data_IF_761439496233
#
_entry.id   IF_761439496233
#
_cell.length_a   1.000
_cell.length_b   1.000
_cell.length_c   1.000
_cell.angle_alpha   90.00
_cell.angle_beta   90.00
_cell.angle_gamma   90.00
#
_symmetry.space_group_name_H-M   'P 1'
#
loop_
_entity.id
_entity.type
_entity.pdbx_description
1 polymer ?
#
# COMPACT_ATOMS: atom_id res chain seq x y z
N UNK A 1 25.61 -25.71 -21.97
CA UNK A 1 25.65 -23.59 -20.91
C UNK A 1 25.23 -23.06 -22.41
N UNK A 2 23.87 -22.35 -21.96
CA UNK A 2 23.82 -21.86 -22.84
C UNK A 2 24.32 -20.78 -23.31
N UNK A 3 25.28 -19.76 -23.98
CA UNK A 3 25.85 -18.91 -24.01
C UNK A 3 24.93 -17.43 -24.15
N UNK A 4 25.47 -16.67 -22.91
CA UNK A 4 24.79 -15.62 -22.49
C UNK A 4 25.00 -14.52 -23.67
N UNK A 5 24.01 -14.46 -24.48
CA UNK A 5 23.46 -13.27 -25.51
C UNK A 5 24.12 -11.51 -24.79
N UNK A 6 24.69 -10.52 -25.86
CA UNK A 6 25.20 -9.19 -24.83
C UNK A 6 23.64 -8.80 -25.28
N UNK A 7 23.39 -7.43 -25.11
CA UNK A 7 22.31 -6.90 -24.91
C UNK A 7 21.91 -6.50 -26.23
N UNK A 8 23.03 -6.15 -27.10
CA UNK A 8 22.94 -5.55 -28.68
C UNK A 8 22.42 -7.23 -29.26
N UNK A 9 23.38 -7.88 -28.80
CA UNK A 9 22.90 -9.35 -29.34
C UNK A 9 21.48 -9.51 -29.68
N UNK A 10 20.93 -10.01 -28.52
CA UNK A 10 19.41 -10.05 -28.00
C UNK A 10 18.50 -9.17 -29.00
N UNK A 11 18.87 -8.01 -28.91
CA UNK A 11 18.38 -6.68 -29.77
C UNK A 11 18.13 -6.98 -31.22
N UNK A 12 19.49 -7.41 -32.22
CA UNK A 12 19.00 -8.05 -32.81
C UNK A 12 18.17 -9.43 -33.46
N UNK A 13 18.17 -10.25 -32.69
CA UNK A 13 17.45 -11.40 -32.83
C UNK A 13 16.13 -11.09 -32.54
N UNK A 14 15.18 -10.66 -32.07
CA UNK A 14 14.31 -10.33 -31.15
C UNK A 14 13.94 -8.80 -30.33
N UNK A 15 12.44 -8.63 -31.07
CA UNK A 15 12.00 -7.46 -30.15
C UNK A 15 11.46 -7.82 -28.99
N UNK A 16 11.38 -9.07 -28.34
CA UNK A 16 10.77 -9.50 -26.90
C UNK A 16 11.74 -9.56 -26.34
N UNK A 17 11.93 -8.84 -25.76
CA UNK A 17 13.28 -9.18 -24.04
C UNK A 17 12.92 -9.01 -23.04
N UNK A 18 13.59 -9.30 -22.13
CA UNK A 18 13.58 -9.50 -20.66
C UNK A 18 14.54 -9.38 -19.97
N UNK A 19 14.71 -8.61 -19.16
CA UNK A 19 15.58 -8.69 -18.16
C UNK A 19 15.10 -9.79 -16.70
N UNK A 20 16.03 -10.22 -16.41
CA UNK A 20 15.84 -11.15 -15.59
C UNK A 20 17.36 -12.06 -14.54
N UNK A 21 16.54 -12.58 -13.80
CA UNK A 21 18.07 -13.63 -13.10
C UNK A 21 17.13 -15.03 -12.90
N UNK A 22 17.80 -15.71 -13.86
CA UNK A 22 17.33 -17.32 -14.25
C UNK A 22 17.35 -18.45 -13.19
N UNK A 23 18.62 -17.76 -12.39
CA UNK A 23 19.71 -18.71 -11.26
C UNK A 23 18.63 -18.98 -10.25
N UNK A 24 18.69 -20.36 -9.77
CA UNK A 24 18.56 -20.68 -8.54
C UNK A 24 19.58 -20.33 -7.53
N UNK A 25 18.91 -19.74 -6.47
CA UNK A 25 19.27 -18.79 -5.58
C UNK A 25 20.62 -17.73 -6.01
N UNK A 26 19.81 -17.02 -7.30
CA UNK A 26 20.30 -16.31 -7.75
C UNK A 26 20.90 -15.01 -6.93
N UNK A 27 22.44 -14.66 -7.23
CA UNK A 27 22.02 -12.66 -6.24
C UNK A 27 21.22 -12.00 -7.16
N UNK A 28 20.57 -11.22 -6.23
CA UNK A 28 19.58 -10.59 -6.05
C UNK A 28 19.72 -9.03 -6.68
N UNK A 29 21.08 -8.58 -7.06
CA UNK A 29 21.97 -7.66 -7.37
C UNK A 29 22.25 -7.77 -9.32
N UNK A 30 21.75 -9.14 -9.26
CA UNK A 30 22.21 -9.28 -10.74
C UNK A 30 21.10 -9.68 -11.78
N UNK A 31 21.81 -9.16 -13.08
CA UNK A 31 19.85 -9.50 -13.68
C UNK A 31 20.87 -9.37 -15.12
N UNK A 32 20.15 -10.06 -15.83
CA UNK A 32 20.69 -9.68 -17.49
C UNK A 32 19.74 -9.78 -18.69
N UNK A 33 20.09 -9.76 -20.04
CA UNK A 33 18.91 -9.03 -20.65
C UNK A 33 19.09 -11.14 -21.57
N UNK A 34 17.50 -11.25 -21.66
CA UNK A 34 17.49 -12.50 -22.19
C UNK A 34 16.24 -12.21 -23.18
N UNK A 35 16.12 -13.63 -24.35
CA UNK A 35 15.05 -13.50 -25.35
C UNK A 35 13.78 -13.83 -24.47
N UNK A 36 12.37 -13.59 -24.61
CA UNK A 36 11.66 -13.81 -23.88
C UNK A 36 11.00 -15.70 -23.57
N UNK A 37 11.51 -16.12 -25.00
CA UNK A 37 11.08 -17.95 -25.25
C UNK A 37 12.19 -18.78 -24.32
N UNK A 38 13.52 -18.18 -23.71
CA UNK A 38 14.37 -18.54 -22.48
C UNK A 38 13.02 -18.35 -21.46
N UNK A 39 12.69 -17.08 -21.57
CA UNK A 39 11.55 -17.37 -20.10
C UNK A 39 10.37 -18.49 -19.96
N UNK A 40 9.94 -18.66 -21.48
CA UNK A 40 8.91 -19.97 -21.36
C UNK A 40 9.46 -20.86 -21.07
N UNK A 41 10.76 -21.25 -21.74
CA UNK A 41 11.64 -22.45 -21.39
C UNK A 41 12.05 -22.40 -20.02
N UNK A 42 12.03 -21.19 -19.21
CA UNK A 42 12.87 -21.47 -17.52
C UNK A 42 11.19 -21.67 -16.83
N UNK A 43 9.94 -21.20 -17.09
CA UNK A 43 8.75 -21.86 -16.64
C UNK A 43 8.30 -23.40 -16.78
N UNK A 44 8.71 -23.87 -17.53
CA UNK A 44 8.24 -25.35 -18.02
C UNK A 44 9.27 -26.33 -16.75
N UNK A 45 10.29 -25.52 -16.62
CA UNK A 45 11.33 -26.62 -15.80
C UNK A 45 10.87 -27.24 -14.63
N UNK A 46 10.96 -28.70 -14.26
CA UNK A 46 10.21 -29.53 -13.22
C UNK A 46 10.81 -29.35 -11.90
N UNK A 47 11.71 -28.54 -11.80
CA UNK A 47 12.88 -28.02 -10.16
C UNK A 47 11.50 -26.69 -9.72
N UNK A 48 11.42 -25.42 -11.13
CA UNK A 48 10.87 -24.30 -10.14
C UNK A 48 9.09 -24.76 -10.18
N UNK A 49 8.47 -26.04 -10.66
CA UNK A 49 7.06 -26.28 -10.28
C UNK A 49 7.38 -26.62 -9.10
N UNK A 50 7.77 -27.75 -8.75
CA UNK A 50 8.56 -28.37 -7.47
C UNK A 50 9.06 -27.20 -6.49
N UNK A 51 9.72 -25.91 -6.63
CA UNK A 51 9.95 -25.16 -5.63
C UNK A 51 8.72 -24.07 -5.29
N UNK A 52 7.84 -24.13 -6.74
CA UNK A 52 6.45 -23.34 -6.38
C UNK A 52 5.26 -23.98 -5.44
N UNK A 53 5.36 -25.27 -5.67
CA UNK A 53 4.74 -26.25 -5.04
C UNK A 53 4.84 -26.09 -2.93
N UNK A 54 6.08 -26.45 -3.17
CA UNK A 54 6.59 -26.38 -1.87
C UNK A 54 6.27 -24.97 -1.07
N UNK A 55 6.55 -23.83 -1.34
CA UNK A 55 6.16 -22.61 -1.36
C UNK A 55 4.43 -22.83 -0.86
N UNK A 56 3.55 -23.30 -1.76
CA UNK A 56 2.35 -22.85 -1.66
C UNK A 56 1.82 -23.72 -0.33
N UNK A 57 2.47 -24.71 0.08
CA UNK A 57 2.02 -25.92 0.46
C UNK A 57 2.30 -25.55 1.78
N UNK A 58 3.50 -24.74 1.99
CA UNK A 58 4.31 -24.42 3.58
C UNK A 58 3.20 -22.92 3.91
N UNK A 59 3.14 -22.27 2.69
CA UNK A 59 1.90 -20.90 2.79
C UNK A 59 0.18 -21.13 3.41
N UNK A 60 -0.13 -22.29 2.47
CA UNK A 60 -1.37 -23.00 2.81
C UNK A 60 -1.46 -23.29 4.74
N UNK A 61 -0.36 -24.31 5.27
CA UNK A 61 -0.15 -24.49 6.40
C UNK A 61 -0.04 -23.33 7.28
N UNK A 62 0.54 -22.13 6.85
CA UNK A 62 0.88 -20.58 7.45
C UNK A 62 -0.81 -20.25 7.72
N UNK A 63 -1.41 -20.25 6.79
CA UNK A 63 -2.80 -19.28 6.38
C UNK A 63 -3.69 -20.65 7.43
N UNK A 64 -3.29 -21.52 7.21
CA UNK A 64 -4.23 -22.52 8.41
C UNK A 64 -3.92 -22.13 9.80
N UNK A 65 -3.24 -21.91 9.99
CA UNK A 65 -2.72 -21.51 11.73
C UNK A 65 -3.20 -19.99 11.89
N UNK A 66 -4.06 -19.56 10.72
CA UNK A 66 -4.84 -18.06 11.25
C UNK A 66 -5.98 -18.19 10.97
N UNK A 67 -6.67 -19.53 10.73
CA UNK A 67 -7.62 -19.65 10.97
C UNK A 67 -8.18 -19.94 12.35
N UNK A 68 -9.06 -18.64 13.17
CA UNK A 68 -9.83 -19.09 14.57
C UNK A 68 -10.84 -18.89 14.59
N UNK A 69 -11.56 -20.17 15.33
CA UNK A 69 -13.09 -19.75 15.54
C UNK A 69 -13.25 -18.06 16.07
N UNK A 70 -14.35 -18.00 15.67
CA UNK A 70 -15.38 -16.60 16.42
C UNK A 70 -15.80 -17.06 17.58
N UNK A 71 -16.47 -16.76 18.63
CA UNK A 71 -17.12 -17.36 20.05
C UNK A 71 -18.07 -16.31 19.76
N UNK A 72 -19.21 -16.65 20.13
CA UNK A 72 -20.06 -16.12 20.79
C UNK A 72 -19.98 -14.46 21.67
N UNK A 73 -20.53 -13.52 21.37
CA UNK A 73 -19.63 -12.56 21.95
C UNK A 73 -18.24 -11.63 21.42
N UNK A 74 -17.57 -12.31 20.57
CA UNK A 74 -16.13 -11.65 20.17
C UNK A 74 -17.30 -11.17 19.08
N UNK A 75 -15.74 -10.06 18.59
CA UNK A 75 -16.05 -9.50 17.27
C UNK A 75 -14.70 -9.20 16.29
N UNK A 76 -14.98 -8.68 15.37
CA UNK A 76 -13.38 -8.99 14.38
C UNK A 76 -12.29 -8.38 14.91
N UNK A 77 -12.30 -7.30 16.14
CA UNK A 77 -10.87 -7.26 16.85
C UNK A 77 -10.60 -8.03 17.74
N UNK A 78 -11.54 -8.87 18.18
CA UNK A 78 -11.00 -9.97 19.17
C UNK A 78 -10.26 -11.01 18.29
N UNK A 79 -11.17 -10.98 16.96
CA UNK A 79 -10.31 -12.35 16.11
C UNK A 79 -8.73 -11.92 15.47
N UNK A 80 -8.57 -10.45 15.36
CA UNK A 80 -7.36 -9.85 15.05
C UNK A 80 -6.51 -9.52 16.13
N UNK A 81 -6.94 -9.86 17.36
CA UNK A 81 -5.55 -10.06 18.10
C UNK A 81 -5.66 -11.19 18.55
N UNK A 82 -6.28 -12.45 18.40
CA UNK A 82 -5.89 -13.79 18.58
C UNK A 82 -4.94 -13.97 17.03
N UNK A 83 -5.40 -13.44 15.57
CA UNK A 83 -4.34 -14.02 14.65
C UNK A 83 -2.88 -13.55 15.03
N UNK A 84 -3.14 -11.96 15.74
CA UNK A 84 -1.77 -11.10 15.86
C UNK A 84 -0.91 -11.71 16.88
N UNK A 85 -1.49 -12.75 17.60
CA UNK A 85 -1.12 -13.46 19.22
C UNK A 85 -0.42 -14.30 18.23
N UNK A 86 -1.03 -15.49 17.35
CA UNK A 86 -0.73 -16.87 16.77
C UNK A 86 0.81 -16.18 15.37
N UNK A 87 0.23 -14.71 15.11
CA UNK A 87 1.74 -14.77 14.22
C UNK A 87 3.00 -14.48 15.25
N UNK A 88 2.78 -14.32 16.51
CA UNK A 88 4.10 -13.97 17.01
C UNK A 88 4.38 -15.57 17.66
N UNK A 89 3.62 -16.27 17.42
CA UNK A 89 4.47 -17.95 18.24
C UNK A 89 5.54 -18.00 17.25
N UNK A 90 6.34 -19.23 17.63
CA UNK A 90 7.37 -19.84 17.52
C UNK A 90 6.95 -20.53 15.71
N UNK A 91 6.01 -21.69 16.07
CA UNK A 91 5.56 -22.45 15.13
C UNK A 91 5.58 -21.52 13.73
N UNK A 92 5.08 -20.26 13.96
CA UNK A 92 4.61 -19.33 12.72
C UNK A 92 5.40 -18.78 11.77
N UNK A 93 6.18 -18.19 13.02
CA UNK A 93 7.88 -17.47 12.51
C UNK A 93 8.77 -18.76 11.71
N UNK A 94 8.77 -19.59 12.35
CA UNK A 94 9.34 -20.68 11.47
C UNK A 94 9.08 -21.02 10.38
N UNK A 95 7.52 -21.46 10.15
CA UNK A 95 7.16 -21.69 9.09
C UNK A 95 6.97 -20.44 7.63
N UNK A 96 6.83 -19.13 8.42
CA UNK A 96 7.32 -17.61 7.27
C UNK A 96 8.76 -17.71 7.27
N UNK A 97 9.59 -17.50 8.03
CA UNK A 97 11.19 -18.34 7.50
C UNK A 97 11.09 -19.06 6.79
N UNK A 98 10.77 -20.05 6.98
CA UNK A 98 10.89 -21.15 5.56
C UNK A 98 10.42 -21.10 4.59
N UNK A 99 9.34 -20.09 4.34
CA UNK A 99 8.48 -19.71 2.70
C UNK A 99 9.26 -19.03 2.67
N UNK A 100 9.87 -17.66 3.17
CA UNK A 100 10.72 -16.83 2.58
C UNK A 100 12.04 -17.17 2.33
N UNK A 101 12.70 -18.54 2.47
CA UNK A 101 13.67 -19.19 2.37
C UNK A 101 14.18 -19.87 1.37
N UNK A 102 12.67 -20.47 0.72
CA UNK A 102 12.43 -20.93 -0.79
C UNK A 102 12.15 -19.64 -1.60
N UNK A 103 10.91 -18.86 -1.54
CA UNK A 103 11.32 -17.77 -1.91
C UNK A 103 12.22 -16.75 -2.82
N UNK A 104 13.20 -16.62 -1.72
CA UNK A 104 14.91 -16.22 -2.34
C UNK A 104 15.33 -17.11 -3.23
N UNK A 105 14.81 -18.51 -2.93
CA UNK A 105 15.32 -19.21 -4.50
C UNK A 105 14.95 -19.26 -5.67
N UNK A 106 13.56 -18.40 -5.68
CA UNK A 106 13.31 -18.27 -7.14
C UNK A 106 14.18 -17.51 -7.93
N UNK A 107 13.70 -17.87 -9.31
CA UNK A 107 14.45 -16.44 -10.07
C UNK A 107 13.42 -15.66 -10.10
N UNK A 108 14.18 -14.65 -10.75
CA UNK A 108 13.21 -13.19 -10.95
C UNK A 108 13.13 -12.64 -12.07
N UNK A 109 12.69 -11.60 -12.35
CA UNK A 109 12.44 -10.81 -13.35
C UNK A 109 12.48 -8.94 -13.57
N UNK A 110 12.70 -8.20 -13.85
CA UNK A 110 11.91 -7.20 -14.19
C UNK A 110 10.61 -6.54 -14.73
N UNK A 111 9.69 -5.95 -14.29
CA UNK A 111 8.99 -5.72 -14.69
C UNK A 111 9.28 -4.34 -15.58
N UNK A 112 9.87 -3.55 -15.52
CA UNK A 112 9.71 -2.17 -15.94
C UNK A 112 10.53 -1.89 -17.49
N UNK A 113 12.36 -2.48 -17.02
CA UNK A 113 13.10 -2.58 -17.78
C UNK A 113 13.91 -3.96 -18.54
N UNK A 114 14.11 -3.95 -19.26
CA UNK A 114 14.37 -5.22 -20.35
C UNK A 114 16.02 -5.23 -20.44
N UNK A 115 16.52 -4.29 -19.54
CA UNK A 115 18.23 -4.08 -19.32
C UNK A 115 18.45 -2.92 -18.54
N UNK A 116 19.77 -3.61 -17.86
CA UNK A 116 20.10 -2.66 -16.77
C UNK A 116 21.70 -3.20 -16.99
N UNK A 117 22.14 -1.37 -17.01
CA UNK A 117 23.78 -1.23 -16.97
C UNK A 117 24.73 -2.05 -16.21
N UNK A 118 25.70 -2.96 -17.48
CA UNK A 118 26.81 -4.08 -16.30
C UNK A 118 26.40 -4.98 -15.96
N UNK A 119 25.02 -5.55 -16.12
CA UNK A 119 23.79 -6.68 -15.46
C UNK A 119 23.64 -6.39 -14.43
N UNK A 120 23.74 -5.49 -13.80
CA UNK A 120 23.63 -4.71 -12.67
C UNK A 120 22.44 -3.98 -11.82
N UNK A 121 21.25 -4.91 -10.97
CA UNK A 121 19.88 -4.70 -10.40
C UNK A 121 20.17 -3.10 -9.51
N UNK A 122 20.23 -2.29 -10.04
CA UNK A 122 20.60 -0.45 -8.97
C UNK A 122 19.79 0.65 -9.91
N UNK A 123 18.95 0.93 -9.01
CA UNK A 123 18.69 1.92 -9.61
C UNK A 123 19.90 3.08 -10.71
N UNK A 124 20.91 3.49 -10.05
CA UNK A 124 22.06 4.04 -10.93
C UNK A 124 22.45 2.95 -12.32
N UNK A 125 21.89 1.85 -12.25
CA UNK A 125 22.02 0.92 -13.70
C UNK A 125 21.11 1.27 -14.19
N UNK A 126 19.78 1.43 -14.42
CA UNK A 126 18.83 1.81 -15.26
C UNK A 126 19.36 2.42 -16.27
N UNK A 127 18.97 1.19 -17.62
CA UNK A 127 18.89 2.20 -18.89
C UNK A 127 17.69 2.71 -19.31
N UNK A 128 17.41 3.68 -19.05
CA UNK A 128 16.23 4.48 -19.36
C UNK A 128 15.77 4.32 -21.06
N UNK A 129 16.29 3.97 -21.76
CA UNK A 129 16.35 3.59 -23.38
C UNK A 129 15.66 2.30 -23.05
N UNK A 130 15.43 1.16 -22.65
CA UNK A 130 15.10 0.02 -22.06
C UNK A 130 13.71 -0.12 -21.66
N UNK A 131 13.28 0.75 -21.13
CA UNK A 131 11.71 0.86 -20.32
C UNK A 131 10.60 0.28 -21.68
N UNK A 132 10.41 -0.78 -20.62
CA UNK A 132 9.77 -1.29 -21.11
C UNK A 132 7.73 -0.88 -21.75
N UNK A 133 7.40 0.36 -20.79
CA UNK A 133 6.31 1.10 -21.10
C UNK A 133 5.10 0.04 -20.70
N UNK A 134 5.96 -1.08 -19.62
CA UNK A 134 4.63 -1.98 -19.18
C UNK A 134 4.72 -1.77 -17.25
N UNK A 135 3.87 -2.28 -16.65
CA UNK A 135 4.63 -2.26 -14.94
C UNK A 135 3.92 -3.72 -14.41
N UNK A 136 3.94 -4.20 -13.49
CA UNK A 136 3.36 -4.89 -12.58
C UNK A 136 2.62 -4.91 -11.60
N UNK A 137 1.30 -5.03 -11.51
CA UNK A 137 0.52 -4.98 -9.92
C UNK A 137 0.72 -6.34 -9.20
N UNK A 138 1.02 -5.81 -7.59
CA UNK A 138 1.09 -7.46 -7.06
C UNK A 138 0.35 -7.35 -6.07
N UNK A 139 -1.16 -7.69 -6.15
CA UNK A 139 -2.05 -8.24 -5.31
C UNK A 139 -1.77 -9.19 -4.45
N UNK A 140 -1.32 -8.25 -3.15
CA UNK A 140 -0.97 -9.56 -1.80
C UNK A 140 -2.32 -10.08 -1.03
N UNK A 141 -3.75 -8.84 -1.33
CA UNK A 141 -4.30 -9.47 -0.26
C UNK A 141 -5.08 -10.49 -0.75
N UNK A 142 -5.14 -11.77 -0.50
CA UNK A 142 -6.18 -12.53 -0.95
C UNK A 142 -7.55 -12.77 -1.20
N UNK A 143 -8.20 -11.90 -0.44
CA UNK A 143 -9.50 -11.86 -0.67
C UNK A 143 -10.08 -10.96 -1.90
N UNK A 144 -8.76 -10.66 -2.63
CA UNK A 144 -8.62 -9.08 -4.11
C UNK A 144 -8.27 -9.91 -4.91
N UNK A 145 -7.98 -11.28 -4.62
CA UNK A 145 -7.23 -11.51 -6.17
C UNK A 145 -8.70 -12.41 -6.83
N UNK A 146 -9.02 -13.18 -7.11
CA UNK A 146 -10.26 -13.67 -7.73
C UNK A 146 -11.04 -12.26 -8.50
N UNK A 147 -11.22 -11.51 -7.65
CA UNK A 147 -11.96 -10.43 -8.32
C UNK A 147 -11.24 -9.59 -9.17
N UNK A 148 -9.93 -9.40 -8.51
CA UNK A 148 -9.13 -8.50 -9.55
C UNK A 148 -8.63 -8.83 -10.61
N UNK A 149 -8.47 -10.76 -10.73
CA UNK A 149 -7.97 -11.19 -11.61
C UNK A 149 -9.40 -11.23 -12.65
N UNK A 150 -10.70 -11.84 -12.52
CA UNK A 150 -11.88 -11.54 -13.37
C UNK A 150 -11.60 -10.22 -13.70
N UNK A 151 -11.58 -9.02 -13.22
CA UNK A 151 -11.77 -7.83 -13.66
C UNK A 151 -11.03 -7.34 -14.23
N UNK A 152 -9.29 -7.73 -14.68
CA UNK A 152 -8.06 -7.97 -15.67
C UNK A 152 -8.91 -8.33 -16.79
N UNK A 153 -9.49 -9.80 -16.63
CA UNK A 153 -9.35 -10.41 -18.46
C UNK A 153 -10.20 -9.95 -18.70
N UNK A 154 -11.63 -9.52 -18.39
CA UNK A 154 -12.85 -8.96 -18.54
C UNK A 154 -12.23 -7.30 -19.26
N UNK A 155 -11.30 -6.85 -19.02
CA UNK A 155 -10.25 -5.70 -19.53
C UNK A 155 -10.22 -6.21 -21.22
N UNK A 156 -9.52 -7.38 -20.93
CA UNK A 156 -9.29 -8.03 -22.66
C UNK A 156 -10.20 -8.23 -23.20
N UNK A 157 -11.31 -8.43 -22.98
CA UNK A 157 -12.58 -8.93 -23.87
C UNK A 157 -12.79 -10.10 -23.37
N UNK A 158 -12.46 -11.00 -22.65
CA UNK A 158 -12.62 -12.10 -22.54
C UNK A 158 -14.17 -12.69 -22.04
N UNK A 159 -15.35 -11.61 -21.52
CA UNK A 159 -16.47 -11.53 -21.27
C UNK A 159 -17.82 -10.73 -21.63
N UNK A 160 -17.71 -10.26 -22.73
CA UNK A 160 -18.37 -8.88 -23.06
C UNK A 160 -19.88 -9.04 -22.05
N UNK A 161 -20.34 -9.77 -21.82
CA UNK A 161 -21.59 -9.93 -21.45
C UNK A 161 -21.72 -9.12 -20.11
N UNK A 162 -20.07 -9.87 -19.31
CA UNK A 162 -20.15 -9.10 -17.53
C UNK A 162 -19.45 -8.03 -17.43
N UNK A 163 -19.01 -7.78 -18.97
CA UNK A 163 -18.59 -6.31 -18.21
C UNK A 163 -19.30 -5.28 -18.04
N UNK A 164 -20.33 -5.26 -18.49
CA UNK A 164 -21.34 -4.39 -18.42
C UNK A 164 -21.90 -4.30 -16.89
N UNK A 165 -21.93 -5.78 -16.44
CA UNK A 165 -22.47 -5.86 -14.74
C UNK A 165 -21.51 -5.31 -13.85
N UNK A 166 -20.00 -6.00 -14.16
CA UNK A 166 -18.71 -5.32 -13.06
C UNK A 166 -18.69 -4.14 -13.23
N UNK A 167 -18.34 -3.07 -14.17
CA UNK A 167 -18.47 -1.99 -14.51
C UNK A 167 -19.39 -1.25 -14.37
N UNK A 168 -20.63 -1.39 -14.40
CA UNK A 168 -21.74 -0.63 -14.07
C UNK A 168 -21.70 0.15 -12.51
N UNK A 169 -21.25 -0.09 -11.51
CA UNK A 169 -20.65 0.93 -10.39
C UNK A 169 -20.63 1.80 -10.95
N UNK A 170 -21.52 2.89 -10.38
CA UNK A 170 -21.32 4.38 -11.10
C UNK A 170 -20.18 5.32 -10.60
N UNK A 171 -18.86 4.42 -10.24
CA UNK A 171 -17.67 4.48 -9.39
C UNK A 171 -16.57 5.07 -10.63
N UNK A 172 -16.67 4.31 -12.30
CA UNK A 172 -15.93 4.48 -13.45
C UNK A 172 -16.79 5.00 -14.50
N UNK A 173 -16.09 6.14 -15.20
CA UNK A 173 -16.61 6.47 -15.96
C UNK A 173 -15.98 5.49 -17.35
N UNK A 174 -16.89 5.80 -18.44
CA UNK A 174 -16.87 4.62 -19.28
C UNK A 174 -15.37 4.98 -20.05
N UNK A 175 -14.92 6.27 -20.38
CA UNK A 175 -13.96 6.64 -20.71
C UNK A 175 -12.39 5.85 -19.55
N UNK A 176 -12.35 5.59 -18.50
CA UNK A 176 -11.28 4.74 -17.41
C UNK A 176 -11.43 3.71 -17.87
N UNK A 177 -12.55 2.70 -18.41
CA UNK A 177 -12.41 1.53 -19.03
C UNK A 177 -12.12 1.28 -19.84
N UNK A 178 -12.41 2.61 -21.22
CA UNK A 178 -11.71 2.34 -22.38
C UNK A 178 -10.54 2.31 -22.54
N UNK A 179 -9.84 3.88 -21.76
CA UNK A 179 -8.60 3.23 -21.70
C UNK A 179 -7.86 2.23 -20.97
N UNK A 180 -8.16 1.13 -20.24
CA UNK A 180 -7.36 0.17 -19.90
C UNK A 180 -7.75 -0.54 -20.99
N UNK A 181 -8.62 -0.71 -21.86
CA UNK A 181 -8.96 -1.90 -22.63
C UNK A 181 -8.09 -2.48 -23.57
N UNK A 182 -7.76 -3.71 -23.60
CA UNK A 182 -6.55 -4.65 -24.16
C UNK A 182 -4.90 -4.01 -23.47
N UNK A 183 -5.16 -3.40 -22.51
CA UNK A 183 -4.18 -3.40 -21.76
C UNK A 183 -3.38 -4.07 -20.58
N UNK A 184 -3.96 -5.03 -20.30
CA UNK A 184 -3.66 -6.36 -19.41
C UNK A 184 -2.88 -7.32 -20.51
N UNK A 185 -1.52 -7.80 -19.95
CA UNK A 185 -0.56 -8.49 -20.76
C UNK A 185 0.01 -9.48 -20.27
N UNK A 186 -0.24 -9.85 -19.09
CA UNK A 186 -0.18 -10.90 -18.29
C UNK A 186 -0.46 -11.10 -17.40
N UNK A 187 -0.81 -12.39 -16.24
CA UNK A 187 -1.50 -12.26 -15.38
C UNK A 187 -0.87 -13.72 -15.01
N UNK A 188 -0.50 -14.13 -13.71
CA UNK A 188 0.08 -15.20 -13.42
C UNK A 188 -0.28 -15.20 -11.31
N UNK A 189 -0.18 -16.45 -10.97
CA UNK A 189 -0.17 -16.75 -9.62
C UNK A 189 0.93 -17.08 -9.25
N UNK A 190 0.84 -15.88 -8.74
CA UNK A 190 2.55 -16.09 -7.38
C UNK A 190 2.79 -17.11 -6.64
N UNK A 191 3.53 -17.12 -6.29
CA UNK A 191 4.29 -18.45 -5.25
C UNK A 191 3.38 -18.54 -4.06
N UNK A 192 2.83 -17.48 -3.32
CA UNK A 192 2.08 -17.51 -2.35
C UNK A 192 0.73 -17.57 -2.76
N UNK A 193 0.47 -17.78 -4.05
CA UNK A 193 -1.16 -17.81 -4.33
C UNK A 193 -1.74 -16.79 -4.68
N UNK A 194 -1.06 -16.11 -4.55
CA UNK A 194 -1.66 -14.06 -4.92
C UNK A 194 -1.79 -14.06 -6.52
N UNK A 195 -1.33 -12.63 -6.77
CA UNK A 195 -1.46 -12.70 -8.02
C UNK A 195 -0.87 -11.44 -8.46
N UNK A 196 0.38 -11.54 -9.80
CA UNK A 196 0.68 -10.55 -10.70
C UNK A 196 -0.05 -10.00 -11.72
N UNK A 197 -0.26 -8.91 -12.19
CA UNK A 197 -1.01 -8.40 -13.27
C UNK A 197 0.10 -7.44 -13.82
N UNK A 198 0.85 -7.97 -14.98
CA UNK A 198 1.36 -6.98 -15.93
C UNK A 198 0.38 -6.17 -16.68
N UNK A 199 0.67 -4.88 -17.01
CA UNK A 199 -0.37 -3.88 -17.55
C UNK A 199 0.90 -2.72 -18.59
N UNK A 200 -0.01 -2.83 -19.42
CA UNK A 200 0.60 -1.75 -20.43
C UNK A 200 0.48 -0.14 -20.35
N UNK A 201 1.06 0.59 -19.90
CA UNK A 201 1.14 1.99 -19.48
C UNK A 201 0.75 2.72 -20.38
N UNK A 202 -1.08 3.39 -20.09
CA UNK A 202 -0.93 4.01 -20.98
C UNK A 202 -0.30 5.78 -21.03
N UNK A 203 -0.26 6.34 -22.13
CA UNK A 203 0.47 7.13 -22.78
C UNK A 203 0.50 8.15 -21.88
N UNK A 204 2.24 8.86 -21.12
CA UNK A 204 1.79 10.03 -20.37
C UNK A 204 1.85 9.60 -19.20
N UNK A 205 0.77 8.36 -18.17
CA UNK A 205 1.55 7.95 -17.08
C UNK A 205 2.65 7.77 -17.01
N UNK A 206 2.92 7.86 -15.66
CA UNK A 206 4.07 6.96 -14.83
C UNK A 206 3.50 5.73 -14.11
N UNK A 207 4.82 5.09 -14.02
CA UNK A 207 4.46 3.75 -13.19
C UNK A 207 3.14 3.80 -12.16
N UNK A 208 3.98 4.80 -11.13
CA UNK A 208 2.87 5.03 -10.00
C UNK A 208 1.24 5.41 -10.17
N UNK A 209 1.71 6.32 -11.04
CA UNK A 209 -0.31 6.56 -11.70
C UNK A 209 -0.84 5.53 -12.55
N UNK A 210 0.02 4.63 -13.25
CA UNK A 210 -0.90 3.45 -14.00
C UNK A 210 -1.22 2.55 -12.83
N UNK A 211 -0.29 1.93 -11.81
CA UNK A 211 -0.70 0.85 -11.36
C UNK A 211 -1.94 1.41 -10.10
N UNK A 212 -1.91 2.93 -9.41
CA UNK A 212 -3.01 3.19 -8.75
C UNK A 212 -4.15 3.21 -9.75
N UNK A 213 -4.51 4.00 -10.92
CA UNK A 213 -5.79 3.60 -11.49
C UNK A 213 -6.30 2.15 -12.03
N UNK A 214 -5.40 1.38 -12.48
CA UNK A 214 -5.38 0.14 -12.58
C UNK A 214 -5.76 -0.58 -11.46
N UNK A 215 -5.04 -0.60 -10.13
CA UNK A 215 -5.78 -1.28 -8.96
C UNK A 215 -7.45 -0.66 -8.24
N UNK A 216 -7.57 0.30 -8.51
CA UNK A 216 -8.70 0.96 -8.17
C UNK A 216 -10.00 0.15 -9.18
N UNK A 217 -9.66 0.33 -10.68
CA UNK A 217 -10.51 -0.40 -11.52
C UNK A 217 -11.10 -1.83 -11.31
N UNK A 218 -9.73 -2.62 -10.73
CA UNK A 218 -9.87 -4.30 -10.56
C UNK A 218 -10.38 -4.52 -9.31
N UNK A 219 -10.57 -3.39 -8.69
CA UNK A 219 -10.63 -3.18 -6.82
C UNK A 219 -9.60 -4.01 -6.07
N UNK A 220 -8.43 -3.57 -6.46
CA UNK A 220 -7.32 -4.22 -5.79
C UNK A 220 -7.01 -3.17 -4.74
N UNK A 221 -6.29 -3.65 -3.62
CA UNK A 221 -5.19 -2.81 -2.78
C UNK A 221 -3.93 -2.31 -3.43
N UNK A 222 -3.50 -1.20 -3.77
CA UNK A 222 -2.03 -1.34 -4.40
C UNK A 222 -0.90 -1.52 -3.22
N UNK A 223 0.36 -2.26 -3.93
CA UNK A 223 1.45 -2.68 -3.02
C UNK A 223 2.69 -1.34 -3.55
N UNK A 224 2.74 -0.04 -2.84
CA UNK A 224 3.57 1.12 -2.85
C UNK A 224 4.90 0.24 -3.24
N UNK A 225 5.28 -0.71 -3.23
CA UNK A 225 6.44 -1.19 -3.77
C UNK A 225 7.13 -1.41 -4.54
N UNK A 226 6.23 -1.92 -5.54
CA UNK A 226 5.47 -1.86 -6.92
C UNK A 226 6.18 -1.38 -7.41
N UNK A 227 6.08 0.65 -7.12
CA UNK A 227 6.33 1.17 -8.00
C UNK A 227 7.99 1.72 -8.27
N UNK A 228 8.68 1.03 -7.45
CA UNK A 228 10.13 1.54 -7.66
C UNK A 228 10.83 0.84 -9.38
N UNK A 229 11.76 1.37 -9.71
CA UNK A 229 12.01 1.24 -11.07
C UNK A 229 13.10 0.14 -11.62
N UNK A 230 13.91 -0.38 -10.13
CA UNK A 230 14.44 -1.28 -10.16
C UNK A 230 13.57 -3.14 -9.06
N UNK A 231 12.65 -2.66 -9.35
CA UNK A 231 11.38 -3.14 -8.71
C UNK A 231 11.45 -4.80 -9.07
N UNK A 232 11.84 -6.04 -8.49
CA UNK A 232 11.78 -7.27 -9.30
C UNK A 232 10.22 -7.96 -9.39
N UNK A 233 10.25 -9.35 -9.73
CA UNK A 233 8.82 -10.23 -9.79
C UNK A 233 9.55 -11.34 -9.66
N UNK A 234 9.34 -12.21 -8.88
CA UNK A 234 9.29 -13.61 -8.60
C UNK A 234 8.85 -14.92 -9.47
N UNK A 235 9.38 -15.47 -10.85
CA UNK A 235 9.00 -15.99 -11.41
C UNK A 235 8.59 -17.24 -10.79
N UNK A 236 7.19 -17.75 -11.34
CA UNK A 236 6.50 -18.58 -11.16
C UNK A 236 6.78 -20.02 -11.98
N UNK A 237 6.00 -20.82 -12.26
CA UNK A 237 6.16 -22.22 -13.01
C UNK A 237 4.81 -22.13 -14.03
N UNK A 238 5.05 -22.76 -14.69
CA UNK A 238 4.08 -22.31 -16.53
C UNK A 238 2.62 -22.76 -15.88
N UNK A 239 2.63 -23.54 -14.60
CA UNK A 239 0.99 -24.05 -14.66
C UNK A 239 0.29 -22.82 -13.85
N UNK A 240 1.59 -22.30 -13.49
CA UNK A 240 1.16 -20.83 -12.78
C UNK A 240 0.39 -19.58 -13.45
N UNK A 241 0.51 -19.64 -15.19
CA UNK A 241 -0.14 -18.23 -16.04
C UNK A 241 -1.55 -19.00 -16.00
N UNK A 242 -2.18 -17.26 -16.35
CA UNK A 242 -3.47 -16.93 -16.54
C UNK A 242 -3.57 -16.99 -17.81
N UNK A 243 -3.30 -15.60 -17.83
CA UNK A 243 -3.35 -15.03 -19.54
C UNK A 243 -1.60 -14.84 -19.91
N UNK A 244 -1.59 -14.59 -20.98
CA UNK A 244 -0.22 -14.28 -21.68
C UNK A 244 -0.85 -13.13 -23.15
N UNK A 245 -0.35 -12.20 -23.36
CA UNK A 245 -0.32 -11.47 -24.49
C UNK A 245 0.34 -12.00 -25.66
N UNK A 246 0.01 -11.79 -27.11
CA UNK A 246 1.20 -11.56 -27.69
C UNK A 246 1.81 -10.83 -27.98
N UNK A 247 1.96 -9.63 -27.16
CA UNK A 247 2.52 -8.58 -27.27
C UNK A 247 3.03 -7.99 -26.08
N UNK A 248 3.45 -8.87 -24.68
CA UNK A 248 3.55 -8.97 -23.66
C UNK A 248 5.52 -9.17 -24.08
N UNK A 249 6.07 -7.97 -23.00
CA UNK A 249 7.54 -7.63 -23.19
C UNK A 249 7.92 -7.69 -24.93
N UNK A 250 6.62 -7.30 -25.86
CA UNK A 250 7.28 -6.92 -27.24
C UNK A 250 7.31 -4.88 -27.19
N UNK A 251 8.57 -4.45 -27.76
CA UNK A 251 9.61 -3.42 -28.05
C UNK A 251 7.87 -2.64 -28.28
N UNK A 252 7.57 -1.69 -28.34
CA UNK A 252 6.81 -0.82 -29.10
C UNK A 252 7.76 -0.78 -30.54
N UNK A 253 6.31 0.19 -31.32
CA UNK A 253 7.27 0.74 -32.65
C UNK A 253 8.17 2.44 -32.11
N UNK A 254 9.18 2.78 -32.85
CA UNK A 254 9.50 3.80 -32.35
C UNK A 254 8.59 5.07 -32.62
N UNK A 255 7.60 5.09 -33.39
CA UNK A 255 6.29 5.89 -33.38
C UNK A 255 5.86 5.97 -32.14
N UNK A 256 5.59 4.77 -31.45
CA UNK A 256 4.72 4.90 -30.34
C UNK A 256 5.71 5.12 -29.20
N UNK A 257 6.53 4.59 -28.86
CA UNK A 257 8.43 5.52 -27.57
C UNK A 257 8.41 7.06 -28.09
N UNK A 258 8.30 7.25 -29.51
CA UNK A 258 8.13 8.43 -29.46
C UNK A 258 7.23 9.67 -28.89
N UNK A 259 5.76 9.06 -29.29
CA UNK A 259 4.89 9.60 -28.91
C UNK A 259 4.61 9.43 -26.97
N UNK A 260 5.15 8.43 -26.20
CA UNK A 260 5.08 8.32 -25.06
C UNK A 260 6.18 9.19 -24.52
N UNK A 261 7.67 9.25 -25.47
CA UNK A 261 8.85 10.16 -24.21
C UNK A 261 8.52 11.75 -24.37
N UNK A 262 7.52 11.69 -25.68
CA UNK A 262 7.35 13.60 -25.68
C UNK A 262 6.12 13.71 -24.58
N UNK A 263 5.13 13.00 -24.71
CA UNK A 263 4.26 13.16 -23.33
C UNK A 263 4.73 13.23 -21.83
N UNK A 264 5.96 12.49 -21.81
CA UNK A 264 6.31 12.50 -20.56
C UNK A 264 7.45 13.54 -20.56
N UNK A 265 8.11 14.31 -21.69
CA UNK A 265 8.78 15.51 -21.27
C UNK A 265 7.69 16.65 -21.17
N UNK A 266 6.80 16.57 -22.25
CA UNK A 266 5.57 17.84 -21.91
C UNK A 266 5.33 17.77 -20.12
N UNK A 267 5.64 17.08 -19.53
CA UNK A 267 5.21 16.90 -18.18
C UNK A 267 6.52 17.08 -16.92
N UNK A 268 7.37 17.47 -17.83
CA UNK A 268 9.30 17.63 -17.28
C UNK A 268 9.86 16.43 -16.48
N UNK A 269 9.22 15.18 -16.76
CA UNK A 269 9.54 13.68 -16.41
C UNK A 269 10.77 13.11 -17.45
N UNK A 270 11.29 12.43 -17.09
CA UNK A 270 12.39 11.63 -17.99
C UNK A 270 11.79 10.95 -19.00
N UNK A 271 12.47 10.41 -20.06
CA UNK A 271 11.93 9.15 -21.27
C UNK A 271 11.17 8.29 -20.86
N UNK A 272 11.39 7.39 -19.46
CA UNK A 272 10.68 6.92 -19.02
C UNK A 272 10.18 7.12 -18.03
N UNK A 273 9.60 8.12 -17.76
CA UNK A 273 8.29 8.72 -16.81
C UNK A 273 9.63 9.05 -15.27
N UNK A 274 10.50 8.60 -15.13
CA UNK A 274 10.91 9.20 -14.09
C UNK A 274 11.10 10.60 -13.81
N UNK A 275 11.43 11.82 -12.49
CA UNK A 275 11.49 12.25 -12.09
C UNK A 275 12.90 12.94 -13.03
N UNK A 276 13.37 13.85 -13.39
CA UNK A 276 14.52 14.48 -13.87
C UNK A 276 14.97 14.43 -12.40
N UNK A 277 16.28 13.49 -12.94
CA UNK A 277 17.14 14.44 -11.49
C UNK A 277 18.01 15.60 -11.25
N UNK A 278 17.28 16.55 -10.66
CA UNK A 278 17.86 17.63 -10.39
C UNK A 278 19.36 17.72 -9.88
N UNK A 279 19.66 16.81 -9.44
CA UNK A 279 21.04 16.83 -8.74
C UNK A 279 22.47 16.18 -9.72
N UNK A 280 21.97 15.55 -10.73
CA UNK A 280 23.11 14.89 -11.75
C UNK A 280 23.76 16.17 -12.27
N UNK A 281 25.44 16.11 -11.88
CA UNK A 281 26.20 16.79 -12.35
C UNK A 281 26.15 16.98 -13.90
N UNK A 282 25.83 18.26 -14.22
CA UNK A 282 25.98 18.68 -15.73
C UNK A 282 24.54 19.12 -16.27
N UNK A 283 23.15 19.15 -15.61
CA UNK A 283 22.26 20.22 -15.84
C UNK A 283 22.36 21.36 -15.65
N UNK A 284 21.70 22.44 -15.76
CA UNK A 284 22.09 23.47 -15.36
C UNK A 284 20.34 23.47 -14.17
N UNK A 285 20.94 23.96 -13.10
CA UNK A 285 20.08 23.97 -11.89
C UNK A 285 19.33 25.52 -12.10
N UNK A 286 18.15 25.33 -12.78
CA UNK A 286 17.46 26.54 -12.85
C UNK A 286 16.84 26.66 -11.13
N UNK A 287 17.58 27.17 -10.78
CA UNK A 287 16.78 27.77 -9.62
C UNK A 287 16.12 28.95 -9.96
N UNK A 288 14.56 28.04 -9.83
CA UNK A 288 13.13 28.58 -9.95
C UNK A 288 13.58 28.77 -7.98
N UNK A 289 13.71 29.67 -7.48
CA UNK A 289 13.84 30.42 -6.64
C UNK A 289 12.24 31.43 -6.97
N UNK A 290 11.12 31.19 -6.65
CA UNK A 290 9.72 31.99 -6.91
C UNK A 290 10.51 33.10 -6.23
N UNK A 291 10.85 34.16 -6.98
CA UNK A 291 11.44 35.52 -6.39
C UNK A 291 10.48 36.41 -5.56
N UNK A 292 10.11 35.44 -4.28
CA UNK A 292 9.37 36.00 -3.12
C UNK A 292 9.89 37.54 -3.06
N UNK A 293 8.95 38.60 -2.99
CA UNK A 293 9.43 39.57 -2.60
C UNK A 293 8.81 40.00 -0.60
N UNK A 294 9.57 40.80 -0.09
CA UNK A 294 9.65 40.67 1.26
C UNK A 294 8.18 40.62 1.99
N UNK A 295 7.26 41.11 0.68
CA UNK A 295 5.73 41.60 1.23
C UNK A 295 5.18 40.10 1.00
N UNK A 296 5.68 39.57 0.23
CA UNK A 296 5.02 38.22 0.14
C UNK A 296 5.45 37.04 0.76
N UNK A 297 6.86 37.32 2.21
CA UNK A 297 7.65 36.39 2.91
C UNK A 297 7.14 36.84 4.49
N UNK A 298 6.73 38.09 4.26
CA UNK A 298 5.53 38.58 5.38
C UNK A 298 4.09 38.09 5.34
N UNK A 299 3.29 37.96 4.06
CA UNK A 299 1.94 37.34 4.20
C UNK A 299 1.96 36.21 4.06
N UNK A 300 3.26 34.95 3.89
CA UNK A 300 3.37 33.53 4.17
C UNK A 300 3.75 33.56 6.10
N UNK A 301 4.67 34.31 6.21
CA UNK A 301 4.91 34.07 7.77
C UNK A 301 3.52 34.91 8.53
N UNK A 302 2.62 35.44 8.12
CA UNK A 302 1.55 36.24 8.47
C UNK A 302 0.59 34.89 8.66
N UNK A 303 0.40 34.60 7.72
CA UNK A 303 -0.26 33.18 7.18
C UNK A 303 -0.27 31.63 7.84
N UNK A 304 0.52 31.58 8.99
CA UNK A 304 1.10 30.59 9.50
C UNK A 304 -0.15 29.89 9.78
N UNK A 305 -0.31 28.48 8.53
CA UNK A 305 -1.44 27.51 8.69
C UNK A 305 -1.83 27.28 10.00
N UNK A 306 -2.60 27.62 10.61
CA UNK A 306 -2.77 26.85 12.31
C UNK A 306 -3.66 25.98 12.00
N UNK A 307 -2.75 24.42 11.91
CA UNK A 307 -3.42 23.31 11.47
C UNK A 307 -4.10 23.07 12.53
N UNK A 308 -5.27 21.78 12.06
CA UNK A 308 -6.19 21.26 12.95
C UNK A 308 -5.44 20.51 13.64
N UNK A 309 -5.75 20.64 15.29
CA UNK A 309 -5.05 19.71 16.38
C UNK A 309 -6.18 18.28 16.30
N UNK A 310 -7.57 18.07 15.49
CA UNK A 310 -7.79 16.69 15.87
C UNK A 310 -8.05 16.10 14.38
N UNK A 311 -8.03 15.02 13.78
CA UNK A 311 -8.50 14.85 12.74
C UNK A 311 -9.95 14.13 12.80
N UNK A 312 -11.16 14.15 12.20
CA UNK A 312 -12.38 14.10 12.35
C UNK A 312 -12.49 13.93 14.09
N UNK A 313 -12.21 14.92 14.67
CA UNK A 313 -12.83 15.45 16.17
C UNK A 313 -11.88 14.20 17.02
N UNK A 314 -10.79 13.67 16.76
CA UNK A 314 -9.84 12.54 17.37
C UNK A 314 -8.61 13.26 17.40
N UNK A 315 -8.26 13.43 18.87
CA UNK A 315 -6.61 14.21 18.41
C UNK A 315 -5.43 13.58 18.23
N UNK A 316 -5.03 13.81 17.09
CA UNK A 316 -3.39 13.58 16.30
C UNK A 316 -2.43 12.91 17.70
N UNK A 317 -2.23 12.99 18.26
CA UNK A 317 -1.56 12.46 19.16
C UNK A 317 -1.67 11.25 19.76
N UNK A 318 -3.39 10.87 19.56
CA UNK A 318 -3.80 9.53 20.03
C UNK A 318 -3.74 8.56 18.27
N UNK A 319 -4.12 9.57 17.68
CA UNK A 319 -3.91 8.46 16.15
C UNK A 319 -2.34 8.53 15.93
N UNK A 320 -1.57 8.88 16.35
CA UNK A 320 -0.04 8.99 16.09
C UNK A 320 0.58 8.10 17.36
N UNK A 321 -0.11 7.39 18.46
CA UNK A 321 -0.07 6.40 19.48
C UNK A 321 -0.50 5.50 18.92
N UNK A 322 -1.46 5.30 18.50
CA UNK A 322 -2.12 3.95 18.17
C UNK A 322 -1.17 3.49 16.71
N UNK A 323 -0.84 3.99 15.50
CA UNK A 323 -0.51 4.28 14.27
C UNK A 323 0.88 3.80 14.76
N UNK A 324 1.68 3.93 15.80
CA UNK A 324 2.83 3.38 16.01
C UNK A 324 2.66 2.04 16.51
N UNK A 325 2.03 1.99 17.47
CA UNK A 325 1.63 0.74 17.80
C UNK A 325 1.25 -0.41 17.25
N UNK A 326 0.18 0.04 15.79
CA UNK A 326 0.21 -0.99 15.02
C UNK A 326 1.15 -1.40 13.77
N UNK A 327 2.24 -0.37 13.93
CA UNK A 327 3.48 -0.90 13.42
C UNK A 327 4.53 -1.39 14.02
N UNK A 328 4.20 -2.09 15.02
CA UNK A 328 5.03 -2.85 15.84
C UNK A 328 5.86 -1.82 17.43
N UNK A 329 5.59 -1.17 17.46
CA UNK A 329 5.93 -0.35 18.98
C UNK A 329 7.06 0.68 18.35
N UNK A 330 7.65 1.48 19.51
CA UNK A 330 8.87 2.38 19.11
C UNK A 330 10.31 1.70 18.01
N UNK A 331 10.77 2.03 17.41
CA UNK A 331 11.62 1.04 16.38
C UNK A 331 12.99 1.66 17.46
N UNK A 332 13.97 -0.13 17.23
CA UNK A 332 15.33 0.14 17.39
C UNK A 332 16.50 1.33 16.99
N UNK A 333 17.43 1.65 18.50
CA UNK A 333 18.55 2.14 17.56
C UNK A 333 19.16 1.75 16.13
N UNK A 334 18.51 2.64 15.40
CA UNK A 334 19.63 2.51 14.33
C UNK A 334 18.43 2.27 13.03
N UNK A 335 17.13 1.99 13.39
CA UNK A 335 16.31 2.08 12.44
C UNK A 335 15.34 3.15 12.39
N UNK A 336 15.56 3.86 13.06
CA UNK A 336 14.68 5.31 13.30
C UNK A 336 14.12 5.91 12.02
N UNK A 337 15.17 6.59 11.72
CA UNK A 337 14.75 7.08 10.02
C UNK A 337 13.81 6.23 9.42
N UNK A 338 13.99 4.88 8.97
CA UNK A 338 13.33 4.15 8.07
C UNK A 338 11.75 4.28 8.60
N UNK A 339 11.77 4.12 10.10
CA UNK A 339 9.89 4.36 10.68
C UNK A 339 9.79 5.41 11.04
N UNK A 340 10.40 6.87 10.86
CA UNK A 340 9.86 7.91 10.58
C UNK A 340 9.31 8.16 9.02
N UNK A 341 9.79 7.64 8.73
CA UNK A 341 9.69 7.68 6.78
C UNK A 341 8.46 6.71 6.62
N UNK A 342 8.28 5.57 7.06
CA UNK A 342 6.85 4.89 6.87
C UNK A 342 6.01 5.70 7.70
N UNK A 343 6.01 6.11 8.71
CA UNK A 343 4.99 7.18 10.18
C UNK A 343 4.77 8.11 9.11
N UNK A 344 5.64 8.92 8.38
CA UNK A 344 5.35 10.38 7.27
C UNK A 344 4.58 9.75 6.07
N UNK A 345 4.82 8.80 5.80
CA UNK A 345 4.16 8.15 4.41
C UNK A 345 2.42 8.08 4.52
N UNK A 346 2.27 6.94 5.95
CA UNK A 346 0.86 6.91 6.71
C UNK A 346 0.12 8.45 6.99
N UNK A 347 1.02 9.33 7.67
CA UNK A 347 0.70 10.70 8.34
C UNK A 347 -0.11 11.44 6.81
N UNK A 348 0.30 11.57 5.55
CA UNK A 348 0.18 11.98 4.55
C UNK A 348 -1.45 12.11 4.24
N UNK A 349 -2.05 11.08 4.57
CA UNK A 349 -3.26 10.65 4.50
C UNK A 349 -4.33 11.19 4.97
N UNK A 350 -3.76 12.17 6.47
CA UNK A 350 -4.60 13.05 7.43
C UNK A 350 -4.23 14.15 7.69
N UNK A 351 -2.97 14.14 6.95
CA UNK A 351 -2.43 15.71 7.04
C UNK A 351 -2.26 16.54 6.02
N UNK A 352 -2.72 16.14 4.50
CA UNK A 352 -3.41 16.76 3.18
C UNK A 352 -1.71 16.68 2.73
N UNK A 353 -0.80 15.93 2.84
CA UNK A 353 0.78 15.55 2.41
C UNK A 353 1.42 16.72 2.43
N UNK A 354 0.95 17.68 4.07
CA UNK A 354 1.75 18.76 3.96
C UNK A 354 2.93 18.30 5.01
N UNK A 355 4.01 18.36 4.96
CA UNK A 355 5.22 18.38 5.88
C UNK A 355 5.25 18.96 6.79
N UNK A 356 5.32 20.49 6.58
CA UNK A 356 4.86 21.00 8.04
C UNK A 356 4.45 20.68 8.91
N UNK A 357 2.75 20.27 8.33
CA UNK A 357 2.00 19.49 9.29
C UNK A 357 2.11 18.81 9.73
N UNK A 358 2.98 17.22 9.12
CA UNK A 358 3.28 16.29 9.75
C UNK A 358 4.21 16.49 10.37
N UNK A 359 5.42 17.24 10.53
CA UNK A 359 6.62 17.72 11.39
C UNK A 359 6.18 18.00 12.83
N UNK A 360 4.47 18.44 12.97
CA UNK A 360 3.92 18.82 13.90
C UNK A 360 3.25 17.36 14.90
N UNK A 361 3.13 16.49 14.56
CA UNK A 361 2.36 15.70 14.92
C UNK A 361 2.97 14.15 14.73
N UNK A 362 4.28 13.90 14.31
CA UNK A 362 4.66 12.87 14.29
C UNK A 362 5.77 12.62 15.41
N UNK A 363 6.47 11.19 15.57
CA UNK A 363 7.02 11.06 16.60
C UNK A 363 8.43 10.72 16.14
N UNK A 364 9.23 11.28 16.43
CA UNK A 364 10.66 11.16 16.10
C UNK A 364 11.59 10.47 17.09
N UNK A 365 11.42 9.41 18.25
CA UNK A 365 11.36 8.74 19.29
C UNK A 365 13.37 9.31 19.56
N UNK A 366 13.43 10.81 19.64
CA UNK A 366 14.71 11.54 20.10
C UNK A 366 15.73 11.04 19.04
N UNK A 367 15.39 10.79 17.76
CA UNK A 367 15.99 11.37 16.39
C UNK A 367 16.46 12.89 16.70
N UNK A 368 17.58 13.42 16.32
CA UNK A 368 18.11 14.96 15.66
C UNK A 368 16.91 15.67 14.71
N UNK A 369 16.20 16.39 14.64
CA UNK A 369 14.91 17.25 13.68
C UNK A 369 15.69 17.37 12.71
N UNK A 370 17.22 18.05 12.69
CA UNK A 370 17.87 17.99 11.18
C UNK A 370 18.05 16.76 10.41
N UNK A 371 17.81 15.44 11.29
CA UNK A 371 18.03 14.36 10.45
C UNK A 371 16.53 13.35 10.25
N UNK A 372 15.60 14.00 10.53
CA UNK A 372 14.00 13.18 11.08
C UNK A 372 12.96 14.24 10.05
N UNK A 373 13.22 15.31 9.98
CA UNK A 373 12.20 16.50 9.02
C UNK A 373 12.76 16.46 7.10
N UNK A 374 14.00 16.20 7.06
CA UNK A 374 14.36 16.33 5.85
C UNK A 374 13.64 14.71 5.31
N UNK A 375 13.32 13.37 6.18
CA UNK A 375 12.99 11.92 6.02
C UNK A 375 11.49 12.71 5.97
N UNK A 376 10.56 13.67 6.55
CA UNK A 376 9.47 13.78 6.22
C UNK A 376 9.08 13.95 5.20
N UNK A 377 10.08 15.11 4.95
CA UNK A 377 10.10 15.80 3.37
C UNK A 377 10.29 15.19 2.30
N UNK A 378 11.39 14.16 2.29
CA UNK A 378 11.37 12.94 1.67
C UNK A 378 9.79 11.87 1.70
N UNK A 379 9.04 11.88 2.56
CA UNK A 379 8.20 11.11 2.46
C UNK A 379 7.08 12.02 1.61
N UNK A 380 7.11 12.85 1.79
CA UNK A 380 5.79 13.36 1.26
C UNK A 380 6.19 14.03 -0.45
N UNK A 381 7.26 13.75 -1.11
CA UNK A 381 7.53 14.09 -2.28
C UNK A 381 6.59 12.91 -3.15
N UNK A 382 6.68 11.94 -2.36
CA UNK A 382 6.58 10.48 -3.03
C UNK A 382 5.45 10.41 -2.96
N UNK A 383 4.93 9.76 -4.76
CA UNK A 383 3.32 9.72 -5.18
C UNK A 383 2.79 8.85 -4.15
N UNK A 384 1.35 9.25 -3.52
CA UNK A 384 0.41 8.84 -2.80
C UNK A 384 -0.69 8.07 -3.55
N UNK A 385 -0.94 6.62 -2.86
CA UNK A 385 -2.23 6.02 -3.64
C UNK A 385 -3.47 6.86 -2.94
N UNK A 386 -4.58 7.63 -3.85
CA UNK A 386 -5.65 8.18 -3.57
C UNK A 386 -6.74 7.07 -2.41
N UNK A 387 -6.34 6.30 -2.39
CA UNK A 387 -6.91 5.12 -0.98
C UNK A 387 -5.86 5.42 0.51
N UNK A 388 -6.75 5.56 1.53
CA UNK A 388 -6.50 5.75 2.24
C UNK A 388 -5.78 4.19 2.87
N UNK A 389 -5.12 3.97 3.18
CA UNK A 389 -4.17 2.86 3.52
C UNK A 389 -5.05 1.97 5.15
N UNK A 390 -5.38 0.85 4.75
CA UNK A 390 -5.97 0.04 6.28
C UNK A 390 -5.37 -0.10 7.56
N UNK A 391 -4.25 0.66 7.33
CA UNK A 391 -3.49 0.61 8.65
C UNK A 391 -3.66 2.02 9.23
N UNK A 392 -3.97 2.95 8.27
CA UNK A 392 -4.33 4.58 9.10
C UNK A 392 -5.38 4.68 10.02
N UNK A 393 -6.56 3.87 8.80
CA UNK A 393 -7.97 3.48 9.01
C UNK A 393 -8.15 2.86 11.02
N UNK A 394 -7.51 1.92 10.63
CA UNK A 394 -7.65 1.21 12.50
C UNK A 394 -6.56 2.17 13.42
N UNK A 395 -5.53 2.70 13.33
CA UNK A 395 -4.79 4.04 14.10
C UNK A 395 -6.16 4.79 14.29
N UNK A 396 -7.11 5.45 13.13
CA UNK A 396 -8.17 6.07 13.65
C UNK A 396 -8.47 5.90 14.59
N UNK A 397 -9.29 4.59 13.95
CA UNK A 397 -10.45 4.02 14.67
C UNK A 397 -10.36 3.45 16.42
N UNK A 398 -8.73 3.24 16.57
CA UNK A 398 -8.62 2.37 18.21
C UNK A 398 -8.39 3.76 18.73
N UNK A 399 -8.24 5.12 18.07
CA UNK A 399 -7.72 6.50 18.67
C UNK A 399 -9.02 7.11 19.05
N UNK A 400 -9.93 6.72 18.01
CA UNK A 400 -11.57 7.34 18.43
C UNK A 400 -11.93 6.14 19.40
N UNK A 401 -11.69 5.01 19.36
CA UNK A 401 -12.55 4.03 21.01
C UNK A 401 -11.72 4.90 22.31
N UNK A 402 -10.51 4.66 22.03
CA UNK A 402 -9.73 4.98 23.34
C UNK A 402 -9.92 6.70 23.84
N UNK A 403 -9.96 7.63 23.27
CA UNK A 403 -10.46 8.89 23.38
C UNK A 403 -11.86 8.95 24.02
N UNK A 404 -12.76 8.54 22.94
CA UNK A 404 -14.52 8.23 23.83
C UNK A 404 -14.43 7.21 25.42
N UNK A 405 -13.53 6.76 25.34
CA UNK A 405 -13.45 5.96 26.97
C UNK A 405 -12.83 6.65 27.59
N UNK A 406 -11.50 7.62 27.71
CA UNK A 406 -10.81 8.80 28.35
C UNK A 406 -12.16 9.42 28.89
N UNK A 407 -13.01 10.21 27.90
CA UNK A 407 -14.32 11.13 28.16
C UNK A 407 -14.91 10.94 28.72
N UNK A 408 -15.26 9.51 28.60
CA UNK A 408 -16.52 8.76 29.34
C UNK A 408 -15.81 8.50 30.90
N UNK A 409 -14.55 8.36 31.14
CA UNK A 409 -14.36 8.18 32.57
C UNK A 409 -13.60 9.51 32.64
N UNK A 410 -13.38 10.47 32.24
CA UNK A 410 -13.57 11.98 32.90
C UNK A 410 -14.74 12.37 33.56
N UNK A 411 -15.31 12.69 32.60
CA UNK A 411 -17.30 12.46 33.07
C UNK A 411 -17.68 12.17 33.92
N UNK A 412 -17.37 10.77 34.05
CA UNK A 412 -17.90 9.68 35.17
C UNK A 412 -17.10 10.42 36.74
N UNK A 413 -16.00 10.49 36.45
CA UNK A 413 -14.94 11.05 37.76
C UNK A 413 -16.05 12.59 38.07
N UNK A 414 -16.22 13.57 37.11
CA UNK A 414 -16.81 14.51 37.65
C UNK A 414 -17.89 14.46 38.26
N UNK A 415 -18.94 13.13 38.14
CA UNK A 415 -19.95 12.86 38.44
C UNK A 415 -19.96 12.05 39.83
N UNK A 416 -18.57 11.54 40.51
CA UNK A 416 -18.30 10.83 41.13
C UNK A 416 -18.39 11.59 42.70
N UNK A 417 -17.73 12.80 42.40
CA UNK A 417 -17.41 13.46 43.52
C UNK A 417 -18.68 14.30 44.65
N UNK A 418 -19.76 13.99 44.23
CA UNK A 418 -21.23 14.74 44.77
C UNK A 418 -21.97 13.60 44.44
N UNK A 419 -22.36 12.57 45.26
CA UNK A 419 -23.52 11.84 44.64
C UNK A 419 -24.86 12.05 44.69
N UNK A 420 -25.70 12.17 43.68
CA UNK A 420 -27.13 12.76 43.55
C UNK A 420 -28.01 12.35 44.75
N UNK A 421 -28.40 13.82 46.06
CA UNK A 421 -28.82 13.62 47.04
C UNK A 421 -30.51 13.50 46.70
N UNK A 422 -31.40 12.75 46.77
CA UNK A 422 -32.77 12.75 47.02
C UNK A 422 -33.06 13.85 47.81
N UNK A 423 -34.13 14.69 47.21
CA UNK A 423 -34.88 15.71 47.64
C UNK A 423 -35.54 15.07 48.98
N UNK A 424 -35.56 16.12 50.09
CA UNK A 424 -35.96 15.60 51.35
C UNK A 424 -37.76 15.65 51.31
N UNK A 425 -38.13 16.04 50.60
CA UNK A 425 -39.65 16.12 50.17
C UNK A 425 -39.74 15.40 49.25
N UNK A 426 -40.46 14.03 48.84
CA UNK A 426 -41.00 13.28 47.75
C UNK A 426 -42.38 12.84 47.85
N UNK A 427 -42.98 12.95 46.58
CA UNK A 427 -44.30 12.54 46.56
C UNK A 427 -44.35 11.01 46.94
N UNK A 428 -45.39 10.69 47.61
CA UNK A 428 -45.78 8.80 47.79
C UNK A 428 -45.47 8.28 46.90
N UNK A 429 -45.53 8.33 45.68
CA UNK A 429 -45.29 7.40 44.76
C UNK A 429 -44.23 6.80 44.85
N UNK A 430 -43.24 8.76 44.28
CA UNK A 430 -41.65 8.19 44.11
C UNK A 430 -41.38 7.39 45.21
N UNK A 431 -41.44 7.86 46.80
CA UNK A 431 -41.03 6.81 48.01
C UNK A 431 -40.91 5.56 47.78
N UNK A 432 -42.70 5.38 47.39
CA UNK A 432 -43.15 3.89 47.16
C UNK A 432 -42.00 2.87 46.37
N UNK A 433 -41.98 3.87 44.88
CA UNK A 433 -41.36 3.00 44.09
C UNK A 433 -39.55 3.24 44.07
N UNK A 434 -39.17 3.67 45.02
CA UNK A 434 -37.82 4.02 45.48
C UNK A 434 -37.67 3.01 46.62
N UNK A 435 -38.29 2.65 47.71
CA UNK A 435 -38.08 2.12 48.60
C UNK A 435 -37.38 0.88 48.66
N UNK A 436 -37.05 -0.29 47.86
CA UNK A 436 -36.51 -1.05 47.60
C UNK A 436 -35.02 -1.00 46.41
N UNK A 437 -34.84 0.37 46.31
CA UNK A 437 -33.58 0.61 45.39
C UNK A 437 -32.51 0.84 46.42
N UNK A 438 -31.39 0.07 46.28
CA UNK A 438 -30.48 0.95 47.13
C UNK A 438 -29.91 1.99 46.61
N UNK A 439 -29.62 3.09 47.77
CA UNK A 439 -29.47 4.45 48.16
C UNK A 439 -28.50 5.04 46.74
N UNK A 440 -27.82 4.73 46.28
CA UNK A 440 -26.71 5.32 45.20
C UNK A 440 -27.84 5.00 43.56
N UNK A 441 -28.69 3.98 43.64
CA UNK A 441 -29.65 4.43 42.10
C UNK A 441 -31.19 4.75 42.98
N UNK A 442 -31.32 5.35 44.09
CA UNK A 442 -32.60 5.78 44.41
C UNK A 442 -32.77 7.11 43.14
N UNK A 443 -31.67 7.92 43.00
CA UNK A 443 -32.14 9.47 42.08
C UNK A 443 -32.42 8.96 40.96
N UNK A 444 -31.14 8.39 40.75
CA UNK A 444 -31.72 7.93 38.92
C UNK A 444 -33.39 6.86 38.62
N UNK A 445 -33.31 6.43 39.83
CA UNK A 445 -35.03 5.58 39.48
C UNK A 445 -36.20 6.38 40.02
N UNK A 446 -36.23 7.56 40.69
CA UNK A 446 -36.37 8.55 40.68
C UNK A 446 -37.18 9.34 39.63
N UNK A 447 -36.07 10.16 38.87
CA UNK A 447 -35.60 10.71 37.91
C UNK A 447 -36.45 9.73 36.41
N UNK A 448 -36.32 8.31 36.25
CA UNK A 448 -36.90 7.86 35.29
C UNK A 448 -38.35 7.57 35.56
N UNK A 449 -39.15 8.00 36.82
CA UNK A 449 -40.36 7.71 36.71
C UNK A 449 -41.14 9.36 35.98
N UNK A 450 -40.28 10.26 35.90
CA UNK A 450 -41.24 11.52 35.30
C UNK A 450 -41.63 11.66 34.38
N UNK A 451 -40.80 11.53 33.55
CA UNK A 451 -41.57 11.31 32.01
C UNK A 451 -42.64 10.72 31.88
N UNK A 452 -43.25 9.23 32.19
CA UNK A 452 -44.39 8.83 31.89
C UNK A 452 -45.41 9.04 33.03
N UNK A 453 -44.98 9.92 34.27
CA UNK A 453 -46.25 11.00 34.73
C UNK A 453 -46.47 12.28 33.99
N UNK A 454 -45.99 12.94 33.45
CA UNK A 454 -45.96 13.94 32.47
C UNK A 454 -46.84 14.10 31.09
N UNK A 455 -46.81 12.47 30.58
CA UNK A 455 -47.70 12.18 29.72
C UNK A 455 -49.37 12.05 30.13
#
# INVERSE_FOLDING_TARGET
MEKKLSYDQCKQMSSRLIAMNSNRNGNKGQISTYLLDYYTELTKQPWLAQLVGQIRDLTQKQNLMLVVEQKEGEDENDLFIKMQAIKQTDAYKQLAKQVEGLKKQLPFRSPHYFHFQDDHRAQKAIDAEAFTFQTTVDIDNPDEVEVAVKRALLLNGFNDGDMEVLFRDKMFKPEDIELWRGKVLHIERSARNKAHIDIRIPVGMTIAEAQSQFCKLILATEDPSCITPERIIFITDHASQIYTADDWYKRLSDEEIAERREAYRKRGLDIDGRPLDLNSKGTPTVDFEPIETEEEKARRAAQQKQYDQTYEGVPYEEIVKALVELMGGAPAQGNRNNFIYREACLLRYICDSEAEWIKQVILIFGEDESKAFPTVESACKVAQSPQMPQLVKQAIEMARKRFIAQQATEKAGIYADVPPQMPARLPKLIKLLTSKVPADFKPAVAMAVFPPLAA
#
